data_IF_706015139694
#
_entry.id   IF_706015139694
#
_cell.length_a   1.000
_cell.length_b   1.000
_cell.length_c   1.000
_cell.angle_alpha   90.00
_cell.angle_beta   90.00
_cell.angle_gamma   90.00
#
_symmetry.space_group_name_H-M   'P 1'
#
loop_
_entity.id
_entity.type
_entity.pdbx_description
1 polymer ?
#
# COMPACT_ATOMS: atom_id res chain seq x y z
N UNK A 1 1.52 -35.93 24.28
CA UNK A 1 1.39 -37.17 23.41
C UNK A 1 -0.54 -36.95 23.16
N UNK A 2 -0.91 -37.10 21.88
CA UNK A 2 -1.40 -37.27 21.36
C UNK A 2 -2.42 -38.58 20.95
N UNK A 3 -3.09 -38.61 22.03
CA UNK A 3 -3.87 -40.12 21.91
C UNK A 3 -3.37 -41.38 21.15
N UNK A 4 -2.07 -41.55 21.79
CA UNK A 4 -0.93 -42.93 21.66
C UNK A 4 -0.33 -42.80 20.49
N UNK A 5 -0.52 -41.50 19.70
CA UNK A 5 0.45 -41.36 18.05
C UNK A 5 2.01 -40.89 18.73
N UNK A 6 2.78 -41.37 18.47
CA UNK A 6 4.55 -41.02 18.50
C UNK A 6 5.23 -41.41 17.26
N UNK A 7 5.89 -40.65 16.73
CA UNK A 7 7.11 -40.81 15.80
C UNK A 7 8.54 -40.62 16.87
N UNK A 8 9.08 -41.80 16.10
CA UNK A 8 10.61 -42.54 16.40
C UNK A 8 11.81 -42.34 15.84
N UNK A 9 12.89 -41.71 15.78
CA UNK A 9 13.86 -41.61 15.27
C UNK A 9 14.94 -41.36 15.91
N UNK A 10 15.66 -43.00 15.57
CA UNK A 10 16.96 -43.01 15.46
C UNK A 10 18.09 -43.55 14.43
N UNK A 11 19.17 -44.28 15.03
CA UNK A 11 20.21 -44.56 14.14
C UNK A 11 19.79 -45.92 13.19
N UNK A 12 18.50 -46.16 13.14
CA UNK A 12 17.60 -47.36 12.31
C UNK A 12 16.77 -46.45 11.79
N UNK A 13 16.13 -45.65 11.77
CA UNK A 13 15.73 -44.65 10.49
C UNK A 13 14.53 -44.36 11.93
N UNK A 14 13.40 -43.77 11.05
CA UNK A 14 12.09 -42.81 11.54
C UNK A 14 10.71 -43.89 11.70
N UNK A 15 10.32 -44.13 12.86
CA UNK A 15 9.05 -45.02 13.08
C UNK A 15 7.52 -44.04 13.36
N UNK A 16 6.76 -44.46 12.50
CA UNK A 16 4.97 -44.11 13.04
C UNK A 16 4.74 -45.03 13.96
N UNK A 17 4.28 -44.50 14.70
CA UNK A 17 3.25 -45.12 15.61
C UNK A 17 1.72 -44.54 15.63
N UNK A 18 1.05 -45.03 15.71
CA UNK A 18 -0.65 -44.40 15.68
C UNK A 18 -1.31 -45.58 15.83
N UNK A 19 -2.36 -45.17 16.94
CA UNK A 19 -3.38 -46.52 17.14
C UNK A 19 -4.47 -46.52 15.78
N UNK A 20 -4.79 -45.26 14.99
CA UNK A 20 -5.64 -44.92 13.87
C UNK A 20 -4.75 -45.37 12.72
N UNK A 21 -5.78 -44.66 11.79
CA UNK A 21 -4.76 -45.23 10.26
C UNK A 21 -3.45 -43.39 10.19
N UNK A 22 -2.70 -44.15 9.71
CA UNK A 22 -1.99 -43.29 9.39
C UNK A 22 -2.03 -42.99 7.72
N UNK A 23 -2.27 -41.52 7.52
CA UNK A 23 -2.14 -41.16 6.10
C UNK A 23 -1.16 -40.23 6.17
N UNK A 24 -0.21 -40.43 4.88
CA UNK A 24 0.44 -39.22 4.47
C UNK A 24 0.12 -38.46 3.31
N UNK A 25 -0.46 -37.10 3.57
CA UNK A 25 -0.91 -36.52 2.53
C UNK A 25 0.24 -35.93 2.29
N UNK A 26 0.70 -35.85 0.35
CA UNK A 26 1.53 -35.03 0.18
C UNK A 26 1.29 -34.00 -0.24
N UNK A 27 1.36 -32.67 -0.04
CA UNK A 27 1.38 -31.49 -0.10
C UNK A 27 1.58 -30.93 -1.61
N UNK A 28 2.51 -31.48 -2.14
CA UNK A 28 3.44 -31.32 -3.46
C UNK A 28 2.66 -32.56 -4.62
N UNK A 29 2.64 -32.25 -5.70
CA UNK A 29 1.92 -33.26 -6.61
C UNK A 29 3.07 -34.41 -7.07
N UNK A 30 2.32 -35.45 -6.89
CA UNK A 30 3.44 -36.25 -7.11
C UNK A 30 3.04 -36.66 -9.12
N UNK A 31 3.65 -36.29 -10.17
CA UNK A 31 3.32 -36.09 -11.00
C UNK A 31 4.01 -37.67 -12.13
N UNK A 32 2.92 -38.56 -12.33
CA UNK A 32 3.34 -39.88 -12.45
C UNK A 32 3.65 -39.81 -13.89
N UNK A 33 2.81 -39.11 -14.72
CA UNK A 33 3.06 -38.71 -16.17
C UNK A 33 2.50 -37.48 -16.52
N UNK A 34 2.64 -36.78 -17.42
CA UNK A 34 1.59 -35.81 -18.39
C UNK A 34 0.81 -36.09 -18.68
N UNK A 35 -0.83 -35.53 -17.76
CA UNK A 35 -2.03 -35.39 -18.38
C UNK A 35 -2.83 -34.47 -19.15
N UNK A 36 -3.38 -34.36 -20.35
CA UNK A 36 -3.70 -33.39 -21.35
C UNK A 36 -5.03 -33.11 -20.31
N UNK A 37 -5.22 -32.15 -19.58
CA UNK A 37 -6.37 -32.01 -18.47
C UNK A 37 -6.92 -30.77 -19.86
N UNK A 38 -8.09 -30.93 -19.78
CA UNK A 38 -9.26 -29.56 -20.53
C UNK A 38 -9.61 -28.67 -19.63
N UNK A 39 -8.82 -27.75 -19.17
CA UNK A 39 -8.57 -26.28 -18.00
C UNK A 39 -9.67 -25.78 -18.77
N UNK A 40 -10.94 -25.83 -18.05
CA UNK A 40 -11.52 -24.15 -18.79
C UNK A 40 -11.09 -23.46 -18.15
N UNK A 41 -10.84 -22.33 -19.67
CA UNK A 41 -10.54 -20.97 -19.75
C UNK A 41 -11.03 -20.13 -18.45
N UNK A 42 -11.05 -19.82 -17.60
CA UNK A 42 -11.41 -18.79 -16.15
C UNK A 42 -10.49 -17.48 -16.55
N UNK A 43 -11.62 -16.45 -17.22
CA UNK A 43 -11.42 -15.61 -17.22
C UNK A 43 -10.78 -14.47 -15.98
N UNK A 44 -10.08 -14.22 -16.05
CA UNK A 44 -9.67 -12.93 -14.43
C UNK A 44 -10.60 -12.65 -14.54
N UNK A 45 -11.63 -11.67 -13.50
CA UNK A 45 -12.12 -10.30 -13.49
C UNK A 45 -11.35 -9.39 -13.98
N UNK A 46 -11.82 -8.31 -15.02
CA UNK A 46 -11.39 -7.47 -15.41
C UNK A 46 -11.71 -6.00 -14.59
N UNK A 47 -11.37 -5.55 -14.15
CA UNK A 47 -11.79 -4.12 -13.03
C UNK A 47 -11.89 -3.58 -14.60
N UNK A 48 -12.81 -2.61 -14.19
CA UNK A 48 -13.56 -1.67 -15.44
C UNK A 48 -12.78 -0.55 -15.56
N UNK A 49 -11.66 -0.28 -15.09
CA UNK A 49 -10.54 0.56 -15.27
C UNK A 49 -9.35 0.76 -16.19
N UNK A 50 -10.31 1.43 -17.55
CA UNK A 50 -9.22 0.69 -18.63
C UNK A 50 -8.30 2.34 -19.20
N UNK A 51 -7.96 2.70 -18.19
CA UNK A 51 -6.81 3.74 -18.23
C UNK A 51 -5.91 3.61 -17.03
N UNK A 52 -4.60 2.66 -17.20
CA UNK A 52 -3.76 2.53 -16.29
C UNK A 52 -2.50 3.78 -16.36
N UNK A 53 -2.53 4.86 -15.57
CA UNK A 53 -1.99 5.70 -15.57
C UNK A 53 -0.22 5.07 -14.54
N UNK A 54 0.83 5.76 -14.77
CA UNK A 54 1.53 5.85 -14.16
C UNK A 54 2.89 6.78 -13.76
N UNK A 55 3.13 7.16 -12.71
CA UNK A 55 3.93 8.48 -12.21
C UNK A 55 5.17 7.82 -11.94
N UNK A 56 6.47 7.97 -12.22
CA UNK A 56 7.81 7.85 -12.15
C UNK A 56 8.20 9.09 -11.27
N UNK A 57 9.16 8.84 -10.54
CA UNK A 57 9.53 9.93 -9.74
C UNK A 57 10.73 9.62 -8.80
N UNK A 58 11.33 10.56 -8.00
CA UNK A 58 12.88 10.37 -7.48
C UNK A 58 12.78 11.69 -6.74
N UNK A 59 13.81 11.20 -5.74
CA UNK A 59 13.79 12.53 -4.55
C UNK A 59 15.86 12.41 -4.94
N UNK A 60 15.84 13.61 -5.39
CA UNK A 60 17.43 14.24 -5.59
C UNK A 60 17.71 15.12 -4.54
N UNK A 61 18.51 14.88 -3.70
CA UNK A 61 19.00 15.83 -2.44
C UNK A 61 20.52 16.09 -3.31
N UNK A 62 20.64 17.81 -3.34
CA UNK A 62 21.93 18.72 -3.89
C UNK A 62 22.25 19.38 -2.55
N UNK A 63 23.53 19.44 -2.31
CA UNK A 63 24.52 20.49 -1.56
C UNK A 63 24.27 22.17 -2.72
N UNK A 64 25.04 22.99 -1.58
CA UNK A 64 24.83 24.47 -2.34
C UNK A 64 25.84 24.25 -3.86
N UNK A 65 26.43 23.41 -3.63
CA UNK A 65 27.42 22.80 -5.12
C UNK A 65 27.14 22.33 -5.88
N UNK A 66 25.57 21.68 -5.58
CA UNK A 66 24.82 20.39 -7.22
C UNK A 66 25.42 19.62 -7.01
N UNK A 67 26.25 18.90 -5.83
CA UNK A 67 26.32 17.26 -5.73
C UNK A 67 25.42 16.73 -4.71
N UNK A 68 25.54 15.32 -5.16
CA UNK A 68 24.02 14.97 -4.60
C UNK A 68 24.86 14.25 -2.95
N UNK A 69 23.68 14.82 -2.09
CA UNK A 69 24.31 14.51 -0.81
C UNK A 69 22.52 13.12 -0.25
N UNK A 70 23.52 12.68 0.57
CA UNK A 70 22.22 11.41 1.73
C UNK A 70 20.77 12.35 1.98
N UNK A 71 19.73 11.98 1.73
CA UNK A 71 18.47 12.13 2.17
C UNK A 71 18.49 12.82 3.54
N UNK A 72 18.04 13.73 3.66
CA UNK A 72 17.69 14.20 5.60
C UNK A 72 16.92 13.45 5.28
N UNK A 73 16.48 13.22 7.26
CA UNK A 73 15.82 12.36 7.82
C UNK A 73 14.44 13.27 7.48
N UNK A 74 13.60 12.55 6.91
CA UNK A 74 12.59 13.39 6.38
C UNK A 74 11.67 12.24 6.57
N UNK A 75 10.23 12.12 7.82
CA UNK A 75 9.55 11.57 8.03
C UNK A 75 8.08 11.08 6.99
N UNK A 76 8.23 12.53 6.14
CA UNK A 76 6.57 11.81 5.55
C UNK A 76 7.14 12.88 4.20
N UNK A 77 6.80 12.26 3.37
CA UNK A 77 6.95 12.65 1.90
C UNK A 77 5.27 11.96 1.45
N UNK A 78 4.99 12.69 0.51
CA UNK A 78 3.70 12.40 -0.09
C UNK A 78 3.44 12.44 -1.90
N UNK A 79 2.63 12.13 -2.44
CA UNK A 79 2.74 12.07 -3.80
C UNK A 79 1.01 12.50 -4.25
N UNK A 80 0.84 13.49 -4.66
CA UNK A 80 -0.71 13.71 -5.01
C UNK A 80 -0.76 13.61 -6.84
N UNK A 81 -1.39 13.59 -7.37
CA UNK A 81 -1.99 13.08 -8.76
C UNK A 81 -3.45 13.91 -8.58
N UNK A 82 -3.45 15.23 -9.75
CA UNK A 82 -4.55 15.86 -9.66
C UNK A 82 -5.34 15.76 -11.26
N UNK A 83 -6.40 16.16 -11.79
CA UNK A 83 -6.64 16.59 -12.63
C UNK A 83 -5.83 17.63 -13.63
N UNK A 84 -5.70 18.08 -14.48
CA UNK A 84 -5.00 19.02 -15.08
C UNK A 84 -6.39 20.48 -15.31
N UNK A 85 -7.80 20.02 -15.13
CA UNK A 85 -8.55 20.85 -15.83
C UNK A 85 -9.57 21.14 -14.14
N UNK A 86 -9.87 20.22 -13.70
CA UNK A 86 -10.39 20.18 -12.68
C UNK A 86 -9.81 20.81 -11.06
N UNK A 87 -8.71 20.44 -11.50
CA UNK A 87 -7.93 20.54 -10.13
C UNK A 87 -8.19 19.21 -9.43
N UNK A 88 -9.29 18.52 -9.12
CA UNK A 88 -9.66 17.48 -8.81
C UNK A 88 -8.27 16.39 -8.16
N UNK A 89 -8.82 16.17 -7.43
CA UNK A 89 -7.50 14.47 -6.47
C UNK A 89 -7.56 12.97 -7.42
N UNK A 90 -6.95 12.75 -7.88
CA UNK A 90 -6.89 11.38 -8.74
C UNK A 90 -6.43 10.30 -8.02
N UNK A 91 -5.25 10.24 -7.50
CA UNK A 91 -4.64 9.87 -6.56
C UNK A 91 -3.91 10.62 -5.71
N UNK A 92 -3.52 9.68 -4.41
CA UNK A 92 -2.65 10.25 -3.80
C UNK A 92 -1.73 8.66 -2.97
N UNK A 93 -0.84 9.94 -2.65
CA UNK A 93 0.12 8.56 -1.71
C UNK A 93 1.56 8.75 -0.70
N UNK A 94 1.14 8.60 0.51
CA UNK A 94 2.46 8.69 1.26
C UNK A 94 3.50 7.69 1.24
N UNK A 95 4.54 8.11 1.47
CA UNK A 95 5.90 7.45 0.96
C UNK A 95 6.69 7.18 1.78
N UNK A 96 6.39 5.27 2.46
CA UNK A 96 7.04 4.71 3.32
C UNK A 96 8.46 5.21 3.07
N UNK A 97 9.22 4.86 2.07
CA UNK A 97 10.53 4.78 1.98
C UNK A 97 10.69 5.42 0.55
N UNK A 98 10.85 7.16 0.57
CA UNK A 98 11.06 8.07 -0.39
C UNK A 98 12.37 7.55 -1.37
N UNK A 99 13.28 7.10 -1.13
CA UNK A 99 14.40 7.05 -1.52
C UNK A 99 14.01 5.30 -2.63
N UNK A 100 13.43 4.33 -2.19
CA UNK A 100 13.00 3.11 -2.96
C UNK A 100 11.72 3.34 -3.54
N UNK A 101 10.74 4.06 -3.26
CA UNK A 101 9.43 4.83 -3.81
C UNK A 101 10.01 4.82 -5.05
N UNK A 102 9.65 4.89 -5.96
CA UNK A 102 10.00 5.47 -7.54
C UNK A 102 8.90 5.81 -8.41
N UNK A 103 7.54 4.77 -7.74
CA UNK A 103 6.64 4.92 -9.16
C UNK A 103 5.43 4.45 -7.91
N UNK A 104 3.94 5.69 -9.01
CA UNK A 104 2.83 5.38 -8.43
C UNK A 104 2.03 5.12 -10.29
N UNK A 105 1.12 3.99 -9.74
CA UNK A 105 -0.14 3.07 -10.74
C UNK A 105 -1.20 3.73 -9.42
N UNK A 106 -2.21 4.16 -10.79
CA UNK A 106 -3.53 4.55 -10.66
C UNK A 106 -4.16 4.72 -11.67
N UNK A 107 -5.68 4.27 -11.75
CA UNK A 107 -6.39 3.81 -12.68
C UNK A 107 -7.12 5.25 -13.14
N UNK A 108 -7.78 5.46 -14.32
CA UNK A 108 -9.03 6.18 -14.46
C UNK A 108 -10.04 5.54 -15.31
N UNK A 109 -11.52 6.06 -14.76
CA UNK A 109 -12.33 5.42 -16.34
C UNK A 109 -12.72 6.06 -17.50
N UNK A 110 -11.67 7.09 -17.66
CA UNK A 110 -11.71 8.18 -19.14
C UNK A 110 -9.66 8.24 -19.02
N UNK A 111 -9.53 8.42 -20.82
CA UNK A 111 -8.09 9.12 -20.51
C UNK A 111 -8.66 10.41 -20.42
N UNK A 112 -7.76 10.94 -19.13
CA UNK A 112 -7.57 12.21 -18.56
C UNK A 112 -6.47 13.14 -18.08
N UNK A 113 -5.97 14.36 -18.86
CA UNK A 113 -4.57 14.45 -18.55
C UNK A 113 -4.41 14.67 -16.97
N UNK A 114 -3.34 14.84 -16.32
CA UNK A 114 -2.98 14.79 -14.71
C UNK A 114 -1.74 16.04 -14.69
N UNK A 115 -1.59 16.51 -13.61
CA UNK A 115 -0.31 17.24 -12.94
C UNK A 115 -0.33 16.10 -11.33
N UNK A 116 1.08 16.00 -11.57
CA UNK A 116 1.53 15.43 -10.40
C UNK A 116 2.54 16.40 -9.39
N UNK A 117 2.23 16.26 -7.89
CA UNK A 117 3.06 17.13 -6.78
C UNK A 117 3.54 16.28 -5.94
N UNK A 118 5.25 16.23 -5.50
CA UNK A 118 5.72 15.71 -4.48
C UNK A 118 6.07 16.88 -3.43
N UNK A 119 5.50 16.59 -2.45
CA UNK A 119 5.70 17.07 -1.11
C UNK A 119 6.36 16.53 -0.01
N UNK A 120 6.81 17.72 0.61
CA UNK A 120 7.48 17.27 2.01
C UNK A 120 6.28 17.91 3.16
N UNK A 121 5.57 16.62 3.88
CA UNK A 121 4.38 16.93 4.40
C UNK A 121 4.28 17.85 5.62
N UNK A 122 5.52 17.72 6.23
CA UNK A 122 6.17 18.30 7.62
C UNK A 122 5.16 19.77 7.63
N UNK A 123 5.72 20.46 6.47
CA UNK A 123 5.37 21.75 6.43
C UNK A 123 4.03 22.39 5.54
N UNK A 124 3.59 21.39 5.41
CA UNK A 124 1.75 21.53 4.47
C UNK A 124 1.18 21.75 5.65
N UNK A 125 0.43 22.90 5.90
CA UNK A 125 -0.93 23.24 6.43
C UNK A 125 -1.58 23.38 5.36
N UNK A 126 -2.50 22.34 4.53
CA UNK A 126 -3.80 22.79 3.68
C UNK A 126 -4.57 23.46 4.41
N UNK A 127 -5.01 25.11 4.68
CA UNK A 127 -5.93 25.49 5.15
C UNK A 127 -7.09 25.11 4.24
N UNK A 128 -7.80 24.53 5.23
CA UNK A 128 -9.59 24.24 4.98
C UNK A 128 -10.19 25.66 4.67
N UNK A 129 -10.46 25.83 3.46
CA UNK A 129 -11.27 27.06 2.74
C UNK A 129 -12.05 27.29 4.19
N UNK A 130 -12.18 28.78 4.45
CA UNK A 130 -13.19 28.54 5.61
C UNK A 130 -14.73 28.40 5.44
N UNK A 131 -15.34 27.83 6.46
CA UNK A 131 -16.71 27.00 6.32
C UNK A 131 -17.79 28.54 6.21
N UNK A 132 -18.24 28.80 5.05
CA UNK A 132 -19.22 29.91 5.41
C UNK A 132 -20.31 29.74 6.38
N UNK A 133 -20.34 28.69 6.53
CA UNK A 133 -21.96 28.42 7.35
C UNK A 133 -21.25 28.01 9.33
N UNK A 134 -20.32 27.70 9.31
CA UNK A 134 -19.30 28.08 10.76
C UNK A 134 -18.89 29.29 11.05
N UNK A 135 -19.35 29.97 11.47
CA UNK A 135 -18.95 31.20 12.43
C UNK A 135 -18.63 30.62 13.89
N UNK A 136 -17.76 30.17 14.27
CA UNK A 136 -17.37 30.26 15.61
C UNK A 136 -17.58 31.30 15.97
N UNK A 137 -18.64 31.82 16.34
CA UNK A 137 -18.82 33.09 17.54
C UNK A 137 -18.48 32.91 18.99
N UNK A 138 -17.10 33.35 19.28
CA UNK A 138 -16.51 33.61 20.11
C UNK A 138 -17.22 34.52 20.95
N UNK A 139 -18.29 33.72 22.18
CA UNK A 139 -18.66 34.21 22.97
C UNK A 139 -17.53 33.91 24.35
N UNK A 140 -16.83 35.60 23.99
CA UNK A 140 -16.07 36.00 24.96
C UNK A 140 -16.91 36.09 26.36
N UNK A 141 -16.51 34.64 27.25
CA UNK A 141 -16.52 34.61 28.80
C UNK A 141 -16.18 36.27 29.16
N UNK A 142 -17.60 37.23 29.48
CA UNK A 142 -16.80 38.64 30.16
C UNK A 142 -18.00 38.27 31.41
N UNK A 143 -18.18 37.35 32.40
CA UNK A 143 -18.96 37.88 33.87
C UNK A 143 -17.89 38.64 34.32
N UNK A 144 -18.60 40.12 34.20
CA UNK A 144 -17.98 41.11 35.38
C UNK A 144 -18.48 40.63 37.07
N UNK A 145 -17.61 41.04 37.99
CA UNK A 145 -18.24 40.80 39.27
C UNK A 145 -19.35 42.10 39.32
N UNK A 146 -20.25 41.76 40.31
CA UNK A 146 -21.11 42.80 41.04
C UNK A 146 -22.49 41.46 42.28
N UNK A 147 -20.97 42.02 43.66
CA UNK A 147 -21.75 41.85 44.70
C UNK A 147 -20.50 42.26 45.89
#
# INVERSE_FOLDING_TARGET
MAGGSQIIINKDGIKVITPGKFESHAGQHKFTSGEKVTMPLTSLPTVPNNFSNKVDYKFEYLDGDGKKTEAPNIDEKELFVTNQETAALLAQRKLNNPIEDSTLRFYTDHQKPFNSVLVNSNDISIEAPEDPFFHEDDESNQTTEEE
#
